data_IF_025356536186
#
_entry.id   IF_025356536186
#
_cell.length_a   1.000
_cell.length_b   1.000
_cell.length_c   1.000
_cell.angle_alpha   90.00
_cell.angle_beta   90.00
_cell.angle_gamma   90.00
#
_symmetry.space_group_name_H-M   'P 1'
#
loop_
_entity.id
_entity.type
_entity.pdbx_description
1 polymer ?
#
# COMPACT_ATOMS: atom_id res chain seq x y z
N UNK A 1 -2.89 -5.05 25.19
CA UNK A 1 -2.84 -3.90 24.65
C UNK A 1 -3.92 -3.94 23.94
N UNK A 2 -4.51 -2.57 23.81
CA UNK A 2 -5.84 -2.84 23.21
C UNK A 2 -5.34 -2.97 21.47
N UNK A 3 -6.72 -2.60 20.84
CA UNK A 3 -6.31 -2.93 19.18
C UNK A 3 -5.87 -1.84 18.79
N UNK A 4 -5.10 -1.13 18.01
CA UNK A 4 -4.83 -0.04 17.36
C UNK A 4 -3.64 0.13 16.09
N UNK A 5 -3.47 0.82 15.80
CA UNK A 5 -2.43 1.30 14.24
C UNK A 5 -1.05 1.67 15.01
N UNK A 6 -0.03 1.36 14.76
CA UNK A 6 1.47 1.76 15.63
C UNK A 6 1.96 2.33 14.65
N UNK A 7 2.87 3.22 14.23
CA UNK A 7 3.22 3.45 13.62
C UNK A 7 4.72 4.59 13.82
N UNK A 8 6.01 4.97 13.64
CA UNK A 8 6.75 5.01 13.80
C UNK A 8 7.73 5.70 12.21
N UNK A 9 8.48 6.54 11.87
CA UNK A 9 9.54 7.48 11.35
C UNK A 9 10.68 7.69 11.88
N UNK A 10 12.01 6.68 10.59
CA UNK A 10 12.93 6.25 10.79
C UNK A 10 13.40 6.54 9.13
N UNK A 11 14.71 7.00 8.72
CA UNK A 11 15.68 7.41 8.07
C UNK A 11 15.03 7.32 5.97
N UNK A 12 13.79 7.98 6.14
CA UNK A 12 13.26 8.05 5.35
C UNK A 12 11.95 7.18 5.18
N UNK A 13 11.67 6.29 6.21
CA UNK A 13 10.59 5.35 6.14
C UNK A 13 9.44 5.49 7.32
N UNK A 14 8.61 5.60 7.05
CA UNK A 14 7.01 5.74 7.54
C UNK A 14 6.84 4.02 7.98
N UNK A 15 6.86 3.47 8.97
CA UNK A 15 6.41 2.38 9.33
C UNK A 15 4.84 2.38 9.61
N UNK A 16 4.07 1.54 9.60
CA UNK A 16 2.45 1.25 9.91
C UNK A 16 2.39 -0.44 10.49
N UNK A 17 2.23 -0.69 11.58
CA UNK A 17 1.78 -1.94 12.53
C UNK A 17 0.79 -2.04 12.34
N UNK A 18 -0.47 -3.11 12.13
CA UNK A 18 -1.41 -3.48 12.66
C UNK A 18 -1.38 -4.31 13.73
N UNK A 19 -1.70 -3.85 15.01
CA UNK A 19 -1.87 -4.19 16.24
C UNK A 19 -3.06 -4.84 16.93
N UNK A 20 -3.35 -6.01 16.50
CA UNK A 20 -4.22 -6.76 17.19
C UNK A 20 -3.86 -8.48 17.47
N UNK A 21 -2.66 -8.72 18.76
CA UNK A 21 -1.75 -9.97 18.17
C UNK A 21 -3.03 -11.08 18.69
N UNK A 22 -4.18 -10.48 19.83
CA UNK A 22 -5.27 -11.64 20.21
C UNK A 22 -6.18 -11.82 19.18
N UNK A 23 -6.22 -11.45 17.93
CA UNK A 23 -7.11 -11.86 16.88
C UNK A 23 -6.27 -11.76 15.48
N UNK A 24 -5.02 -12.01 15.52
CA UNK A 24 -3.98 -12.02 14.39
C UNK A 24 -4.47 -10.60 13.93
N UNK A 25 -4.09 -9.73 13.83
CA UNK A 25 -4.32 -8.14 14.03
C UNK A 25 -5.56 -7.92 12.23
N UNK A 26 -6.72 -8.98 13.36
CA UNK A 26 -7.55 -8.23 12.65
C UNK A 26 -8.16 -6.82 12.86
N UNK A 27 -8.44 -5.84 11.89
CA UNK A 27 -9.02 -4.63 11.81
C UNK A 27 -10.46 -4.21 12.66
N UNK A 28 -9.75 -4.02 13.77
CA UNK A 28 -11.94 -2.82 14.16
C UNK A 28 -12.19 -2.04 13.66
N UNK A 29 -13.46 -1.77 13.47
CA UNK A 29 -14.03 -0.16 13.28
C UNK A 29 -13.71 1.11 13.47
N UNK A 30 -12.28 0.67 14.25
CA UNK A 30 -11.92 2.31 14.82
C UNK A 30 -10.65 2.24 14.23
N UNK A 31 -9.21 0.93 14.33
CA UNK A 31 -8.12 0.83 13.17
C UNK A 31 -9.07 1.44 11.83
N UNK A 32 -9.65 0.75 11.34
CA UNK A 32 -10.03 1.09 10.03
C UNK A 32 -10.28 2.84 9.91
N UNK A 33 -11.49 3.56 10.62
CA UNK A 33 -11.49 4.98 10.49
C UNK A 33 -10.07 5.69 10.85
N UNK A 34 -9.24 4.94 11.57
CA UNK A 34 -8.07 5.41 12.16
C UNK A 34 -7.05 5.68 10.89
N UNK A 35 -6.92 4.74 9.81
CA UNK A 35 -6.10 4.43 8.74
C UNK A 35 -6.19 5.40 8.11
N UNK A 36 -6.77 6.04 7.40
CA UNK A 36 -6.88 7.48 6.53
C UNK A 36 -6.38 8.34 7.15
N UNK A 37 -6.73 9.20 7.94
CA UNK A 37 -6.26 10.44 8.93
C UNK A 37 -4.62 10.14 9.02
N UNK A 38 -4.34 9.23 9.59
CA UNK A 38 -2.70 8.75 9.80
C UNK A 38 -2.20 8.61 8.30
N UNK A 39 -2.71 8.21 7.20
CA UNK A 39 -1.72 8.01 5.89
C UNK A 39 -1.72 9.48 5.56
N UNK A 40 -2.69 10.22 5.65
CA UNK A 40 -2.81 11.88 5.27
C UNK A 40 -1.53 12.74 6.03
N UNK A 41 -1.25 12.52 7.87
CA UNK A 41 -0.52 12.76 8.58
C UNK A 41 0.91 12.64 7.58
N UNK A 42 1.32 11.28 7.47
CA UNK A 42 2.62 10.59 7.19
C UNK A 42 2.43 11.39 5.30
N UNK A 43 1.88 11.37 4.66
CA UNK A 43 1.50 11.91 3.29
C UNK A 43 2.39 13.45 3.09
N UNK A 44 2.18 14.30 4.42
CA UNK A 44 2.16 15.74 4.51
C UNK A 44 3.50 15.98 5.33
N UNK A 45 4.33 14.42 5.89
CA UNK A 45 5.38 14.66 6.59
C UNK A 45 6.52 14.52 5.21
N UNK A 46 7.22 15.93 4.75
CA UNK A 46 8.63 16.15 4.10
C UNK A 46 9.38 14.82 4.82
N UNK A 47 9.79 14.21 6.01
CA UNK A 47 10.77 13.47 6.62
C UNK A 47 10.59 11.81 5.81
N UNK A 48 8.68 11.53 5.27
CA UNK A 48 8.49 10.31 4.89
C UNK A 48 8.78 10.00 3.60
N UNK A 49 9.50 9.27 2.71
CA UNK A 49 9.44 8.81 1.80
C UNK A 49 8.52 7.63 1.38
N UNK A 50 8.91 6.26 1.91
CA UNK A 50 8.15 5.19 1.67
C UNK A 50 7.23 5.22 3.00
N UNK A 51 6.51 3.91 2.44
CA UNK A 51 5.49 3.40 3.53
C UNK A 51 5.62 2.21 3.77
N UNK A 52 5.39 1.46 4.77
CA UNK A 52 5.70 -0.07 4.94
C UNK A 52 4.42 -0.30 5.98
N UNK A 53 3.20 -1.11 5.61
CA UNK A 53 2.79 -2.10 5.87
C UNK A 53 3.17 -2.68 6.45
N UNK A 54 3.32 -3.23 8.04
CA UNK A 54 2.79 -4.90 8.51
C UNK A 54 1.93 -5.30 9.56
N UNK A 55 1.75 -6.45 10.17
CA UNK A 55 1.25 -6.96 10.84
C UNK A 55 2.56 -6.97 12.26
N UNK A 56 1.56 -7.05 13.48
CA UNK A 56 2.68 -7.04 15.07
C UNK A 56 2.58 -8.54 14.87
N UNK A 57 4.07 -8.80 15.26
CA UNK A 57 4.52 -10.55 15.14
C UNK A 57 4.66 -11.00 13.94
N UNK A 58 3.90 -12.41 14.39
CA UNK A 58 3.96 -13.70 12.86
C UNK A 58 3.22 -13.30 12.02
N UNK A 59 2.21 -12.57 12.03
CA UNK A 59 0.66 -12.03 10.88
C UNK A 59 0.41 -11.08 10.84
N UNK A 60 0.23 -10.92 9.13
CA UNK A 60 -0.05 -9.54 8.63
C UNK A 60 -1.39 -9.13 9.02
N UNK A 61 -2.12 -9.74 8.58
CA UNK A 61 -3.56 -9.16 8.87
C UNK A 61 -4.81 -10.24 8.85
N UNK A 62 -5.37 -10.98 9.88
CA UNK A 62 -6.51 -11.38 9.14
C UNK A 62 -8.24 -11.32 8.71
N UNK A 63 -7.81 -10.16 8.12
CA UNK A 63 -9.21 -9.62 7.77
C UNK A 63 -9.70 -8.70 8.98
N UNK A 64 -11.06 -8.58 8.85
CA UNK A 64 -12.08 -7.62 9.57
C UNK A 64 -12.69 -8.40 10.77
N UNK A 65 -12.35 -7.72 12.10
CA UNK A 65 -12.57 -8.03 13.28
C UNK A 65 -14.55 -8.27 13.08
N UNK A 66 -14.79 -9.82 12.51
CA UNK A 66 -16.24 -10.14 12.77
C UNK A 66 -16.89 -9.92 13.57
N UNK A 67 -16.48 -9.77 14.64
CA UNK A 67 -17.21 -8.88 16.03
C UNK A 67 -17.88 -8.22 16.06
N UNK A 68 -17.50 -6.72 15.14
CA UNK A 68 -17.95 -5.51 14.75
C UNK A 68 -18.85 -5.65 14.03
N UNK A 69 -18.74 -6.66 13.09
CA UNK A 69 -19.92 -6.72 12.00
C UNK A 69 -21.36 -6.92 12.56
N UNK A 70 -21.82 -7.46 13.88
CA UNK A 70 -22.76 -7.49 14.28
C UNK A 70 -23.80 -6.57 14.10
N UNK A 71 -24.98 -6.35 13.60
CA UNK A 71 -25.44 -4.96 13.42
C UNK A 71 -25.16 -3.57 12.46
N UNK A 72 -24.25 -3.55 11.85
CA UNK A 72 -23.75 -3.33 10.50
C UNK A 72 -22.97 -3.17 9.47
N UNK A 73 -22.72 -4.31 8.57
CA UNK A 73 -22.36 -4.71 7.91
C UNK A 73 -22.09 -3.85 6.71
N UNK A 74 -22.91 -3.18 6.74
CA UNK A 74 -22.45 -2.30 5.58
C UNK A 74 -21.65 -0.66 5.79
N UNK A 75 -21.53 -0.20 7.00
CA UNK A 75 -20.69 0.42 7.37
C UNK A 75 -19.38 0.07 7.71
N UNK A 76 -19.26 -1.29 8.13
CA UNK A 76 -17.66 -1.68 8.60
C UNK A 76 -17.05 -1.93 7.02
N UNK A 77 -18.15 -2.55 6.28
CA UNK A 77 -17.07 -2.58 4.74
C UNK A 77 -16.84 -1.26 4.18
N UNK A 78 -17.93 -0.22 4.46
CA UNK A 78 -17.91 1.19 3.61
C UNK A 78 -16.29 1.17 4.85
N UNK A 79 -15.98 1.36 5.87
CA UNK A 79 -15.34 1.72 6.17
C UNK A 79 -13.30 1.45 5.94
N UNK A 80 -13.34 -0.22 5.70
CA UNK A 80 -12.49 -1.26 4.61
C UNK A 80 -12.47 -0.33 3.63
N UNK A 81 -13.19 0.04 2.70
CA UNK A 81 -13.06 0.24 1.51
C UNK A 81 -12.69 2.27 1.39
N UNK A 82 -12.63 2.85 2.31
CA UNK A 82 -11.98 4.11 2.22
C UNK A 82 -10.89 4.13 2.42
N UNK A 83 -10.77 3.11 3.64
CA UNK A 83 -9.14 2.87 4.17
C UNK A 83 -7.99 2.13 2.84
N UNK A 84 -8.67 1.51 2.13
CA UNK A 84 -8.01 1.00 1.25
C UNK A 84 -7.98 2.10 0.00
N UNK A 85 -8.75 2.74 -0.63
CA UNK A 85 -8.22 3.71 -1.62
C UNK A 85 -7.48 4.80 -0.79
N UNK A 86 -7.64 5.02 0.79
CA UNK A 86 -6.58 6.02 1.00
C UNK A 86 -5.06 5.86 1.01
N UNK A 87 -5.00 4.14 1.05
CA UNK A 87 -3.59 3.35 1.06
C UNK A 87 -3.01 3.62 -0.02
N UNK A 88 -4.13 3.20 -1.26
CA UNK A 88 -3.96 2.95 -2.95
C UNK A 88 -3.56 4.64 -3.05
N UNK A 89 -4.19 5.76 -2.50
CA UNK A 89 -3.34 7.23 -3.17
C UNK A 89 -2.74 7.92 -2.18
N UNK A 90 -2.00 6.76 -1.52
CA UNK A 90 -0.68 7.43 -0.83
C UNK A 90 0.66 7.61 -1.41
N UNK A 91 0.60 8.83 -1.83
CA UNK A 91 1.38 9.46 -2.83
C UNK A 91 2.67 9.43 -2.84
N UNK A 92 3.39 8.44 -2.25
CA UNK A 92 4.26 8.01 -1.93
C UNK A 92 4.68 6.57 -2.16
N UNK A 93 6.02 5.79 -2.68
CA UNK A 93 5.47 4.26 -2.36
C UNK A 93 5.61 3.70 -1.37
N UNK A 94 4.70 3.03 -1.51
CA UNK A 94 4.09 1.60 -0.53
C UNK A 94 4.45 0.22 -0.50
N UNK A 95 5.06 -0.63 0.73
CA UNK A 95 5.14 -1.66 0.58
C UNK A 95 4.68 -2.33 1.77
N UNK A 96 3.71 -3.86 1.69
CA UNK A 96 3.43 -4.61 2.30
C UNK A 96 4.65 -5.54 2.88
N UNK A 97 4.67 -5.75 3.78
CA UNK A 97 5.46 -6.73 4.99
C UNK A 97 4.63 -7.70 4.97
N UNK A 98 4.33 -8.93 4.65
CA UNK A 98 3.40 -9.71 4.36
C UNK A 98 4.07 -10.94 5.51
N UNK A 99 3.52 -11.43 6.70
CA UNK A 99 4.21 -12.89 7.50
C UNK A 99 2.77 -13.44 7.81
N UNK A 100 2.49 -15.14 7.88
CA UNK A 100 1.73 -15.39 8.02
C UNK A 100 0.34 -15.44 7.48
N UNK A 101 -1.04 -14.94 8.02
CA UNK A 101 -2.24 -14.78 7.64
C UNK A 101 -2.23 -13.31 7.15
N UNK A 102 -2.50 -13.18 6.11
CA UNK A 102 -2.99 -11.77 5.02
C UNK A 102 -4.57 -12.17 4.30
N UNK A 103 -5.54 -11.62 5.30
CA UNK A 103 -6.60 -12.83 4.42
C UNK A 103 -7.92 -11.87 4.62
N UNK A 104 -8.93 -11.75 3.54
CA UNK A 104 -10.27 -10.42 3.93
C UNK A 104 -9.63 -9.32 3.49
N UNK A 105 -10.22 -8.61 4.66
CA UNK A 105 -9.83 -6.78 4.11
C UNK A 105 -8.14 -7.01 4.48
N UNK A 106 -7.21 -7.75 5.22
CA UNK A 106 -5.95 -7.40 5.12
C UNK A 106 -5.27 -8.00 3.83
N UNK A 107 -5.67 -9.17 3.36
CA UNK A 107 -5.11 -8.69 1.59
C UNK A 107 -5.81 -8.11 0.68
N UNK A 108 -6.55 -7.65 1.37
CA UNK A 108 -7.13 -6.25 0.45
C UNK A 108 -6.12 -4.95 0.67
N UNK A 109 -5.65 -4.62 2.09
CA UNK A 109 -4.64 -3.82 2.60
C UNK A 109 -3.56 -4.43 1.89
N UNK A 110 -3.11 -5.30 1.23
CA UNK A 110 -1.86 -5.44 0.98
C UNK A 110 -2.15 -5.12 -0.45
N UNK A 111 -3.02 -5.60 -1.20
CA UNK A 111 -3.13 -5.28 -2.55
C UNK A 111 -3.33 -3.79 -3.15
N UNK A 112 -3.74 -3.04 -1.53
CA UNK A 112 -3.48 -1.80 -2.09
C UNK A 112 -2.19 -1.07 -1.64
N UNK A 113 -1.35 -1.66 -1.52
CA UNK A 113 -0.08 -1.26 -1.57
C UNK A 113 0.43 -1.09 -3.21
N UNK A 114 2.04 -0.73 -3.87
CA UNK A 114 1.83 -0.66 -4.56
C UNK A 114 3.07 -2.04 -4.77
N UNK A 115 3.79 -2.09 -3.83
CA UNK A 115 4.21 -3.89 -3.74
C UNK A 115 4.38 -4.46 -2.50
N UNK A 116 4.48 -5.93 -2.44
CA UNK A 116 3.92 -6.90 -1.77
C UNK A 116 5.12 -7.85 -1.63
N UNK A 117 5.98 -7.94 -0.63
CA UNK A 117 7.27 -8.81 0.10
C UNK A 117 6.20 -9.48 1.13
N UNK A 118 6.60 -10.90 0.77
CA UNK A 118 6.10 -11.80 2.07
C UNK A 118 7.30 -12.62 2.03
N UNK A 119 6.61 -13.17 3.66
CA UNK A 119 7.36 -14.90 4.23
C UNK A 119 6.51 -15.95 3.51
N UNK A 120 7.87 -16.87 3.51
CA UNK A 120 7.72 -18.12 2.33
C UNK A 120 6.26 -18.75 3.36
N UNK A 121 5.80 -18.48 4.60
CA UNK A 121 4.79 -19.38 4.73
C UNK A 121 3.75 -18.48 5.42
N UNK A 122 3.62 -16.83 4.39
CA UNK A 122 2.43 -16.34 4.28
C UNK A 122 1.46 -17.07 3.81
N UNK A 123 0.23 -17.00 3.89
CA UNK A 123 -0.71 -17.40 3.43
C UNK A 123 -2.05 -16.14 2.79
N UNK A 124 -2.41 -16.60 1.75
CA UNK A 124 -3.51 -15.21 1.19
C UNK A 124 -4.92 -15.78 0.77
N UNK A 125 -5.72 -15.06 0.85
CA UNK A 125 -7.21 -15.16 0.56
C UNK A 125 -8.11 -13.93 0.92
N UNK A 126 -9.10 -13.87 0.01
CA UNK A 126 -10.17 -13.22 -0.08
C UNK A 126 -11.39 -13.74 0.34
N UNK A 127 -12.19 -13.93 1.19
CA UNK A 127 -12.54 -14.88 2.07
C UNK A 127 -14.85 -14.19 2.19
N UNK A 128 -15.16 -12.93 1.15
CA UNK A 128 -16.21 -12.84 1.69
C UNK A 128 -16.93 -13.91 0.58
N UNK A 129 -17.43 -14.53 0.04
CA UNK A 129 -17.79 -15.43 -0.39
C UNK A 129 -18.18 -16.50 0.84
N UNK A 130 -17.37 -16.83 1.91
CA UNK A 130 -17.60 -17.31 2.61
C UNK A 130 -18.91 -17.01 4.15
N UNK A 131 -19.23 -15.48 3.51
CA UNK A 131 -19.98 -14.67 4.63
C UNK A 131 -21.22 -13.89 3.82
N UNK A 132 -21.21 -14.27 2.84
CA UNK A 132 -22.04 -13.55 1.83
C UNK A 132 -22.35 -12.10 1.33
N UNK A 133 -20.84 -11.83 1.57
CA UNK A 133 -20.42 -10.32 1.45
C UNK A 133 -19.94 -10.01 -0.06
N UNK A 134 -20.87 -8.93 -0.68
CA UNK A 134 -20.61 -8.46 -2.06
C UNK A 134 -19.37 -7.61 -1.85
N UNK A 135 -18.19 -8.03 -2.41
CA UNK A 135 -16.49 -7.17 -2.37
C UNK A 135 -16.73 -6.07 -2.90
N UNK A 136 -16.44 -4.87 -2.98
CA UNK A 136 -16.49 -3.88 -3.54
C UNK A 136 -16.00 -3.87 -4.96
N UNK A 137 -16.39 -3.03 -5.86
CA UNK A 137 -15.83 -3.15 -7.13
C UNK A 137 -14.51 -3.13 -7.01
N UNK A 138 -14.26 -1.97 -6.74
CA UNK A 138 -12.59 -1.04 -6.57
C UNK A 138 -11.76 -2.21 -6.42
N UNK A 139 -12.19 -2.95 -4.99
CA UNK A 139 -11.01 -3.60 -4.52
C UNK A 139 -11.06 -4.79 -5.62
N UNK A 140 -12.26 -5.16 -6.51
CA UNK A 140 -12.34 -6.43 -7.07
C UNK A 140 -11.34 -6.18 -7.90
N UNK A 141 -11.52 -4.80 -9.00
CA UNK A 141 -10.74 -4.40 -10.22
C UNK A 141 -9.61 -4.04 -9.56
N UNK A 142 -8.48 -3.94 -8.69
CA UNK A 142 -7.55 -4.10 -8.33
C UNK A 142 -6.72 -5.39 -7.57
N UNK A 143 -7.40 -6.20 -7.35
CA UNK A 143 -7.41 -7.56 -7.41
C UNK A 143 -7.67 -8.27 -8.97
N UNK A 144 -7.69 -7.82 -9.86
CA UNK A 144 -7.58 -8.77 -11.29
C UNK A 144 -6.95 -7.70 -11.50
N UNK A 145 -6.15 -6.59 -11.79
CA UNK A 145 -5.03 -5.89 -12.05
C UNK A 145 -3.90 -6.52 -11.39
N UNK A 146 -3.59 -7.10 -10.57
CA UNK A 146 -2.91 -7.62 -10.31
C UNK A 146 -2.29 -9.11 -10.73
N UNK A 147 -3.78 -10.35 -10.43
CA UNK A 147 -3.39 -11.40 -10.47
C UNK A 147 -4.44 -12.18 -12.02
N UNK A 148 -5.10 -11.37 -12.89
CA UNK A 148 -5.78 -11.21 -13.70
C UNK A 148 -7.56 -11.92 -13.22
N UNK A 149 -8.01 -11.87 -14.49
CA UNK A 149 -9.60 -11.92 -14.21
C UNK A 149 -9.55 -13.66 -13.37
N UNK A 150 -9.23 -14.39 -13.63
CA UNK A 150 -9.14 -15.47 -13.65
C UNK A 150 -8.66 -16.24 -12.25
N UNK A 151 -7.80 -15.91 -12.06
CA UNK A 151 -7.55 -15.72 -10.52
C UNK A 151 -8.10 -15.10 -9.47
N UNK A 152 -8.58 -14.18 -9.65
CA UNK A 152 -9.56 -12.72 -9.06
C UNK A 152 -10.57 -14.06 -8.35
N UNK A 153 -11.15 -14.19 -9.54
CA UNK A 153 -12.31 -15.34 -9.64
C UNK A 153 -12.46 -16.60 -8.45
N UNK A 154 -11.30 -17.04 -9.08
CA UNK A 154 -10.59 -17.95 -8.23
C UNK A 154 -11.14 -17.87 -6.60
N UNK A 155 -10.27 -16.93 -6.36
CA UNK A 155 -9.93 -16.37 -5.09
C UNK A 155 -11.60 -15.90 -4.27
N UNK A 156 -12.36 -15.40 -4.91
CA UNK A 156 -13.57 -14.10 -4.60
C UNK A 156 -14.71 -15.73 -4.69
N UNK A 157 -14.38 -16.23 -5.35
CA UNK A 157 -15.61 -17.47 -5.47
C UNK A 157 -15.10 -18.60 -4.57
N UNK A 158 -13.87 -18.89 -4.34
CA UNK A 158 -13.86 -20.09 -3.46
C UNK A 158 -13.93 -19.91 -2.18
N UNK A 159 -13.18 -18.75 -1.68
CA UNK A 159 -12.60 -17.77 -0.59
C UNK A 159 -11.79 -18.54 -0.16
N UNK A 160 -11.40 -19.83 -0.74
CA UNK A 160 -10.07 -20.61 -0.28
C UNK A 160 -8.38 -20.31 -0.26
N UNK A 161 -7.45 -20.33 0.49
CA UNK A 161 -6.29 -20.08 0.92
C UNK A 161 -5.27 -20.44 0.12
N UNK A 162 -4.18 -19.46 -0.33
CA UNK A 162 -3.41 -20.18 -1.46
C UNK A 162 -1.36 -19.58 -0.62
N UNK A 163 -0.84 -20.56 -0.83
CA UNK A 163 0.45 -19.90 -0.41
C UNK A 163 1.09 -19.27 -0.66
N UNK A 164 2.38 -18.71 -0.52
CA UNK A 164 3.34 -17.43 -1.23
C UNK A 164 4.03 -17.82 -2.16
N UNK A 165 4.14 -19.47 -2.95
CA UNK A 165 4.50 -19.71 -4.04
C UNK A 165 3.40 -19.26 -5.07
N UNK A 166 2.36 -20.00 -5.21
CA UNK A 166 1.07 -19.78 -5.97
C UNK A 166 0.98 -17.82 -5.88
N UNK A 167 1.15 -17.41 -4.76
CA UNK A 167 0.58 -15.88 -4.54
C UNK A 167 1.63 -14.82 -5.30
N UNK A 168 3.29 -15.12 -5.38
CA UNK A 168 4.49 -15.34 -6.15
C UNK A 168 3.85 -15.35 -7.95
N UNK A 169 3.68 -16.41 -8.03
CA UNK A 169 3.43 -16.98 -9.23
C UNK A 169 2.23 -16.13 -10.09
N UNK A 170 1.08 -16.20 -9.49
CA UNK A 170 -0.22 -15.41 -9.74
C UNK A 170 0.44 -13.83 -9.85
N UNK A 171 1.18 -12.82 -9.54
CA UNK A 171 1.49 -11.75 -9.03
C UNK A 171 0.73 -10.59 -8.24
N UNK A 172 0.24 -11.97 -7.10
CA UNK A 172 -0.23 -11.27 -5.75
C UNK A 172 0.76 -10.44 -5.10
N UNK A 173 1.94 -11.29 -5.20
CA UNK A 173 3.30 -11.25 -4.41
C UNK A 173 4.35 -10.53 -5.29
N UNK A 174 5.23 -10.33 -4.92
CA UNK A 174 6.41 -9.48 -5.87
C UNK A 174 7.80 -10.13 -5.39
N UNK A 175 7.81 -10.59 -4.23
CA UNK A 175 8.98 -11.13 -3.87
C UNK A 175 8.44 -12.01 -2.55
N UNK A 176 9.29 -13.25 -2.58
CA UNK A 176 9.43 -14.16 -1.60
C UNK A 176 10.34 -14.89 -1.00
N UNK A 177 10.10 -14.37 0.44
CA UNK A 177 11.66 -14.57 1.06
C UNK A 177 11.80 -16.20 2.54
N UNK A 178 12.84 -16.69 2.08
CA UNK A 178 13.04 -17.63 3.43
C UNK A 178 12.83 -16.81 4.83
N UNK A 179 12.47 -18.01 5.74
CA UNK A 179 12.27 -17.54 7.33
C UNK A 179 13.16 -16.96 7.65
N UNK A 180 12.66 -15.39 8.31
CA UNK A 180 13.48 -14.34 8.92
C UNK A 180 14.49 -13.38 8.23
N UNK A 181 14.31 -13.42 7.26
CA UNK A 181 14.66 -12.79 6.16
C UNK A 181 14.17 -11.24 5.58
N UNK A 182 12.38 -11.49 5.82
CA UNK A 182 11.86 -10.63 5.30
C UNK A 182 12.08 -9.26 6.15
N UNK A 183 12.34 -9.17 7.12
CA UNK A 183 12.51 -7.45 7.46
C UNK A 183 13.83 -7.12 6.83
N UNK A 184 15.04 -7.65 6.87
CA UNK A 184 16.03 -7.22 6.06
C UNK A 184 15.93 -7.09 5.08
N UNK A 185 15.22 -7.76 3.75
CA UNK A 185 14.86 -7.17 2.73
C UNK A 185 14.08 -6.20 2.48
N UNK A 186 12.99 -5.89 3.09
CA UNK A 186 11.81 -5.03 3.67
C UNK A 186 12.97 -3.14 3.30
N UNK A 187 13.77 -3.41 4.68
CA UNK A 187 14.55 -2.73 5.02
C UNK A 187 15.54 -1.96 4.07
N UNK A 188 16.52 -3.02 3.20
CA UNK A 188 17.14 -3.04 2.23
C UNK A 188 16.73 -2.27 1.17
N UNK A 189 15.05 -2.53 0.64
CA UNK A 189 14.59 -2.16 -0.38
C UNK A 189 13.97 -0.81 -0.40
N UNK A 190 13.66 -1.17 0.90
CA UNK A 190 13.19 0.90 1.31
C UNK A 190 14.65 1.77 1.39
N UNK A 191 15.71 1.59 1.82
CA UNK A 191 16.59 2.10 1.20
C UNK A 191 16.98 2.70 0.15
N UNK A 192 17.19 2.09 -0.98
CA UNK A 192 16.94 1.95 -2.21
C UNK A 192 15.65 2.62 -2.54
N UNK A 193 14.41 2.84 -2.08
CA UNK A 193 13.52 4.09 -2.72
C UNK A 193 14.12 5.18 -2.11
N UNK A 194 13.94 5.04 -0.70
CA UNK A 194 14.70 6.27 -0.19
C UNK A 194 15.66 7.26 -1.00
N UNK A 195 16.80 6.43 -1.49
CA UNK A 195 17.71 7.21 -2.45
C UNK A 195 17.47 7.60 -3.54
N UNK A 196 16.27 7.41 -4.27
CA UNK A 196 16.00 7.66 -5.32
C UNK A 196 15.10 8.88 -5.55
N UNK A 197 14.97 9.30 -6.85
CA UNK A 197 13.96 10.75 -7.02
C UNK A 197 12.35 10.29 -6.63
N UNK A 198 12.24 11.45 -5.38
CA UNK A 198 10.78 11.18 -5.61
C UNK A 198 9.70 11.43 -6.12
N UNK A 199 10.42 12.52 -7.72
CA UNK A 199 9.04 12.98 -8.62
C UNK A 199 9.12 11.56 -9.82
N UNK A 200 10.35 11.21 -9.75
CA UNK A 200 10.11 9.98 -10.84
C UNK A 200 9.59 8.84 -10.06
N UNK A 201 9.18 8.87 -8.79
CA UNK A 201 8.53 8.04 -8.18
C UNK A 201 7.29 7.69 -8.31
N UNK A 202 6.90 9.43 -7.94
CA UNK A 202 5.36 9.93 -7.87
C UNK A 202 4.95 9.41 -9.15
N UNK A 203 5.44 9.82 -10.03
CA UNK A 203 5.52 9.85 -11.43
C UNK A 203 4.77 8.62 -11.67
N UNK A 204 5.84 7.79 -11.91
CA UNK A 204 5.65 6.63 -12.35
C UNK A 204 4.18 5.63 -11.44
N UNK A 205 4.18 5.84 -10.48
CA UNK A 205 3.29 5.31 -9.77
C UNK A 205 1.56 5.85 -10.30
N UNK A 206 1.57 7.31 -10.73
CA UNK A 206 0.42 8.11 -11.02
C UNK A 206 0.23 7.33 -12.82
N UNK A 207 0.81 6.97 -13.60
CA UNK A 207 0.92 6.65 -14.77
C UNK A 207 0.88 4.62 -14.82
N UNK A 208 1.64 4.37 -14.05
CA UNK A 208 1.31 2.91 -13.04
C UNK A 208 -0.19 2.56 -13.19
N UNK A 209 -0.67 3.27 -12.58
CA UNK A 209 -2.35 3.42 -11.85
C UNK A 209 -3.41 4.09 -12.97
N UNK A 210 -2.71 4.25 -14.52
CA UNK A 210 -3.57 4.61 -15.45
C UNK A 210 -3.92 5.95 -15.99
N UNK A 211 -3.47 7.48 -14.60
CA UNK A 211 -3.54 8.25 -14.83
C UNK A 211 -2.76 8.86 -15.60
N UNK A 212 -3.08 9.02 -16.73
CA UNK A 212 -3.04 9.72 -18.38
C UNK A 212 -3.25 11.22 -18.41
N UNK A 213 -3.72 11.77 -17.73
CA UNK A 213 -4.95 12.98 -17.48
C UNK A 213 -3.33 14.18 -17.00
N UNK A 214 -2.61 13.77 -16.64
CA UNK A 214 -1.45 14.53 -16.11
C UNK A 214 -0.15 14.46 -16.10
N UNK A 215 -0.30 14.17 -18.26
CA UNK A 215 1.80 14.14 -18.68
C UNK A 215 2.25 15.42 -18.94
N UNK A 216 1.26 16.73 -18.77
CA UNK A 216 1.68 17.90 -18.86
C UNK A 216 1.96 18.57 -17.78
N UNK A 217 1.39 18.30 -16.67
CA UNK A 217 1.66 18.51 -14.88
C UNK A 217 3.10 17.72 -14.73
N UNK A 218 3.68 16.26 -14.90
CA UNK A 218 4.62 15.82 -14.79
C UNK A 218 6.10 16.43 -15.30
N UNK A 219 5.69 16.56 -16.43
CA UNK A 219 6.33 17.05 -17.70
C UNK A 219 7.10 18.56 -17.12
N UNK A 220 6.59 19.33 -16.81
CA UNK A 220 6.52 20.54 -15.97
C UNK A 220 7.46 20.54 -14.40
N UNK A 221 6.69 19.27 -13.55
CA UNK A 221 7.92 18.93 -12.30
C UNK A 221 8.91 18.78 -12.75
N UNK A 222 9.23 17.76 -13.97
CA UNK A 222 10.48 17.30 -14.50
C UNK A 222 11.18 18.65 -14.85
N UNK A 223 10.67 19.50 -15.22
CA UNK A 223 11.41 20.45 -15.85
C UNK A 223 12.13 21.51 -14.80
N UNK A 224 11.10 21.71 -13.93
CA UNK A 224 11.27 22.69 -12.71
C UNK A 224 12.12 21.85 -11.63
N UNK A 225 11.59 20.82 -11.13
CA UNK A 225 12.20 20.21 -9.75
C UNK A 225 13.76 20.15 -9.79
N UNK A 226 14.90 19.87 -10.90
CA UNK A 226 15.60 20.60 -10.29
C UNK A 226 16.41 18.82 -10.35
N UNK A 227 16.11 17.94 -9.92
CA UNK A 227 15.69 16.27 -9.83
C UNK A 227 16.68 15.34 -11.38
N UNK A 228 16.52 16.06 -12.74
CA UNK A 228 17.15 15.68 -13.70
C UNK A 228 18.49 16.06 -14.02
N UNK A 229 18.87 17.59 -13.66
CA UNK A 229 20.14 17.83 -13.49
C UNK A 229 20.78 17.27 -12.55
N UNK A 230 20.93 17.51 -11.16
CA UNK A 230 21.47 16.19 -10.28
C UNK A 230 21.56 15.22 -10.53
N UNK A 231 20.33 14.39 -10.99
CA UNK A 231 20.82 13.21 -11.50
C UNK A 231 21.84 12.33 -12.20
N UNK A 232 21.65 13.68 -13.73
CA UNK A 232 22.82 13.24 -14.46
C UNK A 232 24.30 14.08 -14.01
N UNK A 233 24.52 15.27 -13.28
CA UNK A 233 25.33 15.50 -12.64
C UNK A 233 26.20 14.66 -11.65
N UNK A 234 25.49 14.02 -10.73
CA UNK A 234 25.62 12.88 -9.58
C UNK A 234 26.06 11.77 -10.65
N UNK A 235 25.76 10.80 -11.74
CA UNK A 235 26.08 9.74 -12.54
C UNK A 235 27.48 10.40 -13.38
N UNK A 236 27.38 11.42 -13.53
CA UNK A 236 28.77 11.90 -14.31
C UNK A 236 30.16 12.01 -12.84
N UNK A 237 29.56 12.50 -11.74
CA UNK A 237 30.52 12.79 -10.92
C UNK A 237 30.81 11.70 -10.39
N UNK A 238 30.05 10.33 -10.55
CA UNK A 238 30.42 9.33 -9.50
C UNK A 238 29.72 9.00 -8.45
N UNK A 239 28.95 10.28 -7.84
CA UNK A 239 28.82 10.19 -6.47
C UNK A 239 27.03 9.81 -6.03
N UNK A 240 26.87 10.14 -4.85
CA UNK A 240 25.16 9.68 -4.61
C UNK A 240 24.99 11.13 -5.15
N UNK A 241 23.21 10.84 -5.66
CA UNK A 241 22.75 12.17 -5.77
C UNK A 241 21.83 12.71 -4.39
N UNK A 242 21.26 13.98 -4.77
CA UNK A 242 20.73 14.47 -3.32
C UNK A 242 19.29 15.07 -4.34
N UNK A 243 18.30 14.15 -4.40
CA UNK A 243 17.32 15.24 -4.89
C UNK A 243 16.33 15.52 -3.10
N UNK A 244 16.27 16.67 -4.23
CA UNK A 244 15.59 17.69 -2.85
C UNK A 244 13.63 17.92 -3.08
N UNK A 245 13.30 17.28 -4.89
CA UNK A 245 11.76 17.31 -4.75
C UNK A 245 11.54 16.06 -3.58
N UNK A 246 10.05 17.40 -2.86
CA UNK A 246 8.94 16.34 -2.47
C UNK A 246 8.17 16.22 -3.16
N UNK A 247 6.89 15.44 -2.41
CA UNK A 247 5.04 15.07 -3.18
C UNK A 247 4.51 16.61 -2.88
N UNK A 248 4.49 16.97 -3.39
CA UNK A 248 3.78 18.36 -3.23
C UNK A 248 1.99 17.92 -2.39
N UNK A 249 1.79 18.79 -0.63
CA UNK A 249 0.89 18.20 0.07
C UNK A 249 -0.43 18.75 -0.59
N UNK A 250 -1.39 17.38 -0.28
CA UNK A 250 -2.97 17.69 -1.53
C UNK A 250 -3.25 18.88 -1.05
N UNK A 251 -3.22 19.66 -0.44
CA UNK A 251 -3.73 21.39 -0.73
C UNK A 251 -3.05 22.41 -1.10
N UNK A 252 -2.34 22.15 -1.87
CA UNK A 252 -1.38 22.99 -2.64
C UNK A 252 -2.14 23.08 -4.38
N UNK A 253 -2.91 21.63 -5.09
CA UNK A 253 -3.22 21.91 -5.88
C UNK A 253 -4.40 23.06 -6.34
N UNK A 254 -3.92 23.90 -7.14
CA UNK A 254 -4.61 24.92 -7.90
C UNK A 254 -5.82 24.07 -8.31
N UNK A 255 -7.39 24.38 -8.21
CA UNK A 255 -8.70 24.30 -8.52
C UNK A 255 -8.45 24.71 -10.21
N UNK A 256 -8.39 23.45 -10.77
CA UNK A 256 -8.70 23.74 -12.37
C UNK A 256 -9.85 24.74 -12.65
N UNK A 257 -10.49 25.67 -12.54
CA UNK A 257 -11.31 26.41 -12.99
C UNK A 257 -11.57 26.12 -14.22
N UNK A 258 -12.52 25.25 -14.71
CA UNK A 258 -13.15 24.30 -15.71
C UNK A 258 -13.92 25.81 -16.46
N UNK A 259 -13.17 26.83 -17.10
CA UNK A 259 -14.32 27.81 -17.93
C UNK A 259 -14.78 27.21 -19.00
N UNK A 260 -16.06 26.58 -19.26
CA UNK A 260 -16.89 26.66 -20.14
C UNK A 260 -17.39 27.74 -20.45
N UNK A 261 -16.66 27.58 -21.97
CA UNK A 261 -17.41 28.95 -22.48
C UNK A 261 -18.37 27.93 -24.42
#
# INVERSE_FOLDING_TARGET
MEPQLLHSVADGVATVVIHHPAKRNAMTADMWRALPPLLDTLAADPAVRVLVLTGEGGTFCAGADISSLRGSSGEAQGLAVRAEEALAAFAKPTLAAVRGYCVGGGCQLAAACDLRFADEEASFGITPAKLGIVYAASSTRRLVSLVGPATAKYLLFSGELIDAERALRTGLVDEVLPGGELDKRVAEFSRILVSRSQLTQAAAKEFADGRTDRDDYWARQARDGGDTAEGVAAFLERRRPDFTWTTPTPASEPTSTSTSR
#
